data_IF_168424922357
#
_entry.id   IF_168424922357
#
_cell.length_a   1.000
_cell.length_b   1.000
_cell.length_c   1.000
_cell.angle_alpha   90.00
_cell.angle_beta   90.00
_cell.angle_gamma   90.00
#
_symmetry.space_group_name_H-M   'P 1'
#
loop_
_entity.id
_entity.type
_entity.pdbx_description
1 polymer ?
#
# COMPACT_ATOMS: atom_id res chain seq x y z
N UNK A 1 20.25 -0.29 -8.23
CA UNK A 1 19.12 -1.29 -7.61
C UNK A 1 18.84 -0.29 -5.94
N UNK A 2 17.50 -0.18 -5.87
CA UNK A 2 17.20 0.60 -4.33
C UNK A 2 17.39 -0.48 -3.01
N UNK A 3 18.38 0.05 -2.34
CA UNK A 3 18.63 -0.80 -1.04
C UNK A 3 17.79 -0.67 0.00
N UNK A 4 17.26 -1.73 0.65
CA UNK A 4 16.65 -1.05 2.51
C UNK A 4 16.87 -1.80 3.02
N UNK A 5 16.95 -1.96 4.40
CA UNK A 5 17.60 -2.55 5.59
C UNK A 5 16.39 -3.31 6.29
N UNK A 6 15.01 -3.42 5.37
CA UNK A 6 13.90 -3.78 6.38
C UNK A 6 14.10 -5.35 4.94
N UNK A 7 13.48 -6.38 5.61
CA UNK A 7 12.73 -7.58 5.04
C UNK A 7 11.67 -7.75 4.36
N UNK A 8 11.95 -7.61 3.23
CA UNK A 8 11.01 -8.00 2.23
C UNK A 8 10.72 -9.50 1.88
N UNK A 9 11.72 -10.17 2.31
CA UNK A 9 11.49 -11.78 1.95
C UNK A 9 11.96 -11.90 0.74
N UNK A 10 11.99 -12.75 0.01
CA UNK A 10 12.55 -13.66 -0.91
C UNK A 10 12.57 -13.25 -2.78
N UNK A 11 10.89 -12.91 -2.41
CA UNK A 11 10.16 -12.21 -3.46
C UNK A 11 10.01 -10.54 -3.31
N UNK A 12 10.99 -10.32 -2.17
CA UNK A 12 10.48 -8.75 -2.10
C UNK A 12 10.98 -7.89 -3.20
N UNK A 13 9.89 -6.95 -3.54
CA UNK A 13 9.93 -5.84 -4.99
C UNK A 13 9.54 -4.57 -4.67
N UNK A 14 10.32 -3.46 -5.14
CA UNK A 14 9.53 -1.80 -5.46
C UNK A 14 8.91 -1.66 -6.43
N UNK A 15 8.03 -1.12 -5.96
CA UNK A 15 6.70 -0.59 -6.81
C UNK A 15 6.97 1.18 -6.66
N UNK A 16 6.27 1.55 -7.88
CA UNK A 16 6.84 3.33 -8.36
C UNK A 16 5.13 3.44 -7.61
N UNK A 17 4.79 4.63 -6.91
CA UNK A 17 3.80 5.16 -6.64
C UNK A 17 2.82 5.64 -7.91
N UNK A 18 1.97 5.66 -8.31
CA UNK A 18 1.08 6.38 -9.47
C UNK A 18 -0.28 6.95 -8.65
N UNK A 19 -0.13 8.43 -9.35
CA UNK A 19 -1.60 8.69 -8.80
C UNK A 19 -1.39 9.65 -7.41
N UNK A 20 -2.46 10.50 -6.89
CA UNK A 20 -2.84 10.66 -5.95
C UNK A 20 -3.23 10.70 -4.54
N UNK A 21 -3.83 9.22 -4.93
CA UNK A 21 -4.53 9.03 -3.43
C UNK A 21 -4.20 8.38 -2.08
N UNK A 22 -2.72 8.42 -2.40
CA UNK A 22 -1.78 8.60 -1.42
C UNK A 22 -1.15 9.54 -1.09
N UNK A 23 -1.34 10.34 -1.42
CA UNK A 23 -0.58 12.04 -0.90
C UNK A 23 -1.59 12.31 0.37
N UNK A 24 -1.08 13.07 1.31
CA UNK A 24 -1.30 13.29 2.30
C UNK A 24 -1.14 14.61 2.28
N UNK A 25 -1.65 15.41 3.38
CA UNK A 25 -1.36 17.07 3.63
C UNK A 25 -0.10 16.82 4.95
N UNK A 26 -0.34 15.56 5.46
CA UNK A 26 0.72 14.85 6.82
C UNK A 26 1.59 14.25 6.71
N UNK A 27 1.93 13.44 7.72
CA UNK A 27 2.83 12.39 7.65
C UNK A 27 2.21 10.98 7.96
N UNK A 28 2.47 9.52 7.39
CA UNK A 28 3.23 9.61 6.37
C UNK A 28 2.39 10.43 4.64
N UNK A 29 2.71 10.37 3.55
CA UNK A 29 2.23 10.90 2.23
C UNK A 29 3.08 10.16 1.70
N UNK A 30 2.49 9.38 0.23
CA UNK A 30 3.51 9.23 -0.75
C UNK A 30 2.96 9.41 -2.15
N UNK A 31 4.23 10.20 -2.65
CA UNK A 31 3.56 11.08 -3.97
C UNK A 31 4.07 10.14 -5.22
N UNK A 32 3.11 10.37 -6.37
CA UNK A 32 3.61 10.12 -7.90
C UNK A 32 5.45 9.69 -7.65
N UNK A 33 5.74 8.56 -8.33
CA UNK A 33 7.44 9.08 -8.46
C UNK A 33 8.29 7.85 -7.18
N UNK A 34 7.33 7.99 -5.89
CA UNK A 34 8.29 7.20 -4.82
C UNK A 34 8.02 5.79 -5.16
N UNK A 35 9.23 4.78 -4.66
CA UNK A 35 9.54 3.69 -4.28
C UNK A 35 8.96 3.36 -3.24
N UNK A 36 8.10 2.23 -3.08
CA UNK A 36 7.67 1.42 -2.09
C UNK A 36 8.66 0.04 -2.15
N UNK A 37 9.00 -0.57 -1.19
CA UNK A 37 9.37 -2.00 -1.09
C UNK A 37 7.97 -2.91 -0.69
N UNK A 38 7.86 -3.73 -1.50
CA UNK A 38 6.73 -4.87 -1.37
C UNK A 38 7.23 -6.07 -0.77
N UNK A 39 6.47 -6.32 0.85
CA UNK A 39 6.99 -8.17 1.04
C UNK A 39 5.07 -9.06 0.77
N UNK A 40 5.68 -9.74 -0.37
CA UNK A 40 4.46 -10.27 -0.79
C UNK A 40 3.57 -11.84 -0.06
N UNK A 41 4.70 -12.03 0.84
CA UNK A 41 4.16 -13.00 1.96
C UNK A 41 5.58 -12.95 3.23
N UNK A 42 4.23 -13.80 4.03
CA UNK A 42 4.77 -14.19 5.39
C UNK A 42 4.72 -12.72 6.25
N UNK A 43 3.61 -11.83 5.95
CA UNK A 43 3.27 -10.81 6.59
C UNK A 43 1.51 -10.99 7.24
N UNK A 44 1.69 -10.45 7.92
CA UNK A 44 0.46 -10.38 9.14
C UNK A 44 -0.22 -9.12 8.42
N UNK A 45 -1.52 -9.03 8.53
CA UNK A 45 -2.68 -7.94 8.14
C UNK A 45 -2.64 -7.09 9.81
N UNK A 46 -2.25 -6.02 9.99
CA UNK A 46 -2.98 -4.71 10.49
C UNK A 46 -3.03 -3.55 10.14
N UNK A 47 -3.99 -3.38 10.98
CA UNK A 47 -4.92 -2.26 10.65
C UNK A 47 -4.06 -1.08 11.43
N UNK A 48 -4.24 -0.41 9.93
CA UNK A 48 -3.47 1.67 10.11
C UNK A 48 -2.03 1.09 9.34
N UNK A 49 -1.63 -0.11 8.54
CA UNK A 49 -0.35 -0.21 7.61
C UNK A 49 -1.03 -0.58 6.21
N UNK A 50 0.27 -0.50 5.63
CA UNK A 50 0.17 -0.14 4.27
C UNK A 50 -0.11 -1.08 3.33
N UNK A 51 -0.53 -1.40 2.09
CA UNK A 51 -0.64 -2.86 1.31
C UNK A 51 -1.05 -2.39 -0.14
N UNK A 52 -0.76 -3.16 -0.77
CA UNK A 52 -1.20 -3.47 -2.19
C UNK A 52 -1.77 -4.29 -2.08
N UNK A 53 -3.15 -3.97 -2.87
CA UNK A 53 -4.53 -5.01 -2.71
C UNK A 53 -4.93 -5.31 -4.69
N UNK A 54 -5.25 -6.43 -4.60
CA UNK A 54 -5.67 -6.66 -6.44
C UNK A 54 -7.21 -7.05 -6.37
N UNK A 55 -8.16 -6.17 -7.07
CA UNK A 55 -9.38 -7.07 -7.19
C UNK A 55 -9.54 -8.17 -8.54
N UNK A 56 -10.58 -8.29 -8.29
CA UNK A 56 -10.86 -9.87 -9.28
C UNK A 56 -10.66 -9.71 -11.27
N UNK A 57 -10.64 -8.60 -11.38
CA UNK A 57 -10.95 -7.86 -12.40
C UNK A 57 -9.54 -7.18 -13.03
N UNK A 58 -8.25 -7.65 -12.42
CA UNK A 58 -6.79 -7.52 -12.28
C UNK A 58 -6.49 -5.75 -11.81
N UNK A 59 -7.31 -5.02 -11.28
CA UNK A 59 -6.83 -3.76 -10.94
C UNK A 59 -6.31 -4.29 -9.51
N UNK A 60 -4.85 -3.36 -9.49
CA UNK A 60 -4.04 -3.31 -8.17
C UNK A 60 -4.06 -1.29 -7.74
N UNK A 61 -4.43 -1.44 -5.82
CA UNK A 61 -4.06 -0.73 -5.75
C UNK A 61 -3.19 -0.45 -4.31
N UNK A 62 -2.65 0.61 -4.32
CA UNK A 62 -1.79 1.08 -3.22
C UNK A 62 -2.65 1.75 -1.87
N UNK A 63 -2.93 1.12 -0.87
CA UNK A 63 -3.75 2.05 -0.02
C UNK A 63 -3.68 1.33 1.56
N UNK A 64 -3.67 2.22 2.58
CA UNK A 64 -4.07 1.53 4.11
C UNK A 64 -4.96 0.65 4.37
N UNK A 65 -4.77 -0.19 4.98
CA UNK A 65 -5.58 -1.23 5.46
C UNK A 65 -6.32 -0.57 6.69
N UNK A 66 -7.63 -0.79 7.07
CA UNK A 66 -8.19 -0.64 8.28
C UNK A 66 -9.21 -1.56 8.57
N UNK A 67 -9.01 -1.84 9.53
CA UNK A 67 -10.37 -2.61 10.29
C UNK A 67 -11.09 -2.23 11.33
N UNK A 68 -12.41 -2.04 11.10
CA UNK A 68 -13.35 -0.94 11.88
C UNK A 68 -14.55 -1.48 12.15
N UNK A 69 -14.75 -2.04 13.57
CA UNK A 69 -16.04 -2.35 13.61
C UNK A 69 -16.66 -4.27 13.26
N UNK A 70 -15.59 -4.44 12.75
CA UNK A 70 -16.44 -5.88 11.27
C UNK A 70 -15.90 -5.73 10.36
N UNK A 71 -15.74 -4.55 9.96
CA UNK A 71 -15.32 -4.27 8.85
C UNK A 71 -13.98 -3.94 8.02
N UNK A 72 -13.86 -4.53 7.22
CA UNK A 72 -12.15 -4.17 6.58
C UNK A 72 -12.58 -2.90 5.15
N UNK A 73 -11.41 -2.17 5.47
CA UNK A 73 -11.34 -1.35 4.31
C UNK A 73 -9.81 -0.57 3.75
N UNK A 74 -9.53 -0.28 2.71
CA UNK A 74 -8.63 0.59 1.68
C UNK A 74 -8.86 2.12 1.53
N UNK A 75 -8.74 2.53 2.71
CA UNK A 75 -8.28 3.42 2.72
C UNK A 75 -7.14 4.92 2.09
N UNK A 76 -8.14 5.75 1.19
CA UNK A 76 -6.80 6.58 0.82
C UNK A 76 -6.30 7.16 1.71
N UNK A 77 -4.80 7.78 1.51
CA UNK A 77 -4.44 9.56 2.45
C UNK A 77 -5.49 10.96 2.02
N UNK A 78 -5.68 10.38 0.98
CA UNK A 78 -6.02 12.21 0.36
C UNK A 78 -7.62 11.95 0.41
N UNK A 79 -8.16 12.41 1.14
CA UNK A 79 -9.64 12.69 1.18
C UNK A 79 -10.68 12.86 0.16
N UNK A 80 -9.76 13.20 -1.33
CA UNK A 80 -10.45 13.85 -2.16
C UNK A 80 -10.68 12.15 -2.88
N UNK A 81 -10.13 11.27 -2.72
CA UNK A 81 -10.25 9.68 -2.78
C UNK A 81 -11.24 9.08 -2.16
N UNK A 82 -12.26 8.28 -2.69
CA UNK A 82 -12.93 7.42 -2.15
C UNK A 82 -12.55 5.87 -1.39
N UNK A 83 -12.85 6.34 0.23
CA UNK A 83 -12.81 5.10 1.18
C UNK A 83 -13.02 3.77 0.34
N UNK A 84 -12.51 2.69 0.07
CA UNK A 84 -13.60 1.18 -0.19
C UNK A 84 -13.30 0.75 0.75
N UNK A 85 -14.61 -0.03 0.82
CA UNK A 85 -14.89 -1.68 1.25
C UNK A 85 -14.06 -2.51 1.07
N UNK A 86 -13.96 -3.33 1.29
CA UNK A 86 -13.12 -4.57 1.07
C UNK A 86 -14.21 -6.44 0.96
N UNK A 87 -14.74 -6.38 0.21
CA UNK A 87 -15.42 -7.46 -0.48
C UNK A 87 -14.71 -8.46 -0.55
N UNK A 88 -15.27 -9.57 -1.04
CA UNK A 88 -14.51 -10.76 -1.22
C UNK A 88 -13.81 -10.60 -2.79
N UNK A 89 -13.97 -9.89 -3.20
CA UNK A 89 -13.22 -9.76 -4.85
C UNK A 89 -11.99 -8.86 -4.22
N UNK A 90 -11.36 -8.58 -3.42
CA UNK A 90 -10.33 -7.70 -3.10
C UNK A 90 -9.40 -8.50 -2.23
N UNK A 91 -8.21 -8.56 -2.62
CA UNK A 91 -7.40 -9.64 -2.08
C UNK A 91 -6.28 -8.95 -1.88
N UNK A 92 -5.42 -8.64 -0.16
CA UNK A 92 -4.03 -8.41 -0.14
C UNK A 92 -3.01 -9.30 -0.44
N UNK A 93 -2.47 -8.66 -1.46
CA UNK A 93 -1.43 -9.54 -2.13
C UNK A 93 0.58 -8.72 -1.80
N UNK A 94 0.31 -7.49 -0.79
CA UNK A 94 1.72 -7.40 -0.60
C UNK A 94 1.58 -6.53 0.65
N UNK A 95 2.44 -6.44 1.42
CA UNK A 95 2.62 -5.17 2.68
C UNK A 95 3.98 -4.87 2.10
N UNK A 96 3.37 -2.98 2.58
CA UNK A 96 4.42 -1.78 2.14
C UNK A 96 5.45 -1.84 3.62
N UNK A 97 6.20 -2.49 3.46
CA UNK A 97 7.80 -2.55 4.46
C UNK A 97 8.72 -0.69 4.66
N UNK A 98 8.79 -0.81 3.03
CA UNK A 98 9.91 0.51 3.51
C UNK A 98 9.14 1.36 2.06
N UNK A 99 9.65 2.89 2.15
CA UNK A 99 9.78 3.86 1.09
C UNK A 99 10.81 5.07 0.82
N UNK A 100 11.16 5.00 -0.18
CA UNK A 100 12.44 5.85 -0.81
C UNK A 100 11.88 6.85 -1.43
N UNK A 101 12.01 8.15 -1.57
CA UNK A 101 11.69 9.51 -2.28
C UNK A 101 13.22 9.17 -3.57
N UNK A 102 12.91 8.85 -4.59
CA UNK A 102 13.69 8.64 -6.07
C UNK A 102 14.06 9.74 -6.62
N UNK A 103 15.40 10.37 -7.21
CA UNK A 103 16.03 11.38 -8.32
C UNK A 103 16.69 12.26 -7.45
N UNK A 104 16.62 12.50 -5.93
CA UNK A 104 17.18 13.03 -5.66
C UNK A 104 18.80 13.04 -5.07
#
# INVERSE_FOLDING_TARGET
>A
MIESTENAGENGYWLTVKGKSMVSDGYPSFPPGMAILIRPEGFELVSGKFYVAKHRDGETTFKQYIYDAGTRYLSPLNPAYKLIEMDDDWAIIGRVVDAKLIGL
#
